data_IF_200901078680
#
_entry.id   IF_200901078680
#
_cell.length_a   1.000
_cell.length_b   1.000
_cell.length_c   1.000
_cell.angle_alpha   90.00
_cell.angle_beta   90.00
_cell.angle_gamma   90.00
#
_symmetry.space_group_name_H-M   'P 1'
#
loop_
_entity.id
_entity.type
_entity.pdbx_description
1 polymer ?
#
# COMPACT_ATOMS: atom_id res chain seq x y z
N UNK A 1 -58.93 60.75 78.56
CA UNK A 1 -59.42 59.90 79.35
C UNK A 1 -58.90 58.84 80.10
N UNK A 2 -58.26 58.45 80.89
CA UNK A 2 -58.40 56.67 81.95
C UNK A 2 -56.74 56.22 81.38
N UNK A 3 -55.85 55.17 81.82
CA UNK A 3 -55.15 55.09 81.95
C UNK A 3 -54.83 52.98 82.10
N UNK A 4 -53.71 52.87 81.71
CA UNK A 4 -53.13 51.15 82.17
C UNK A 4 -51.87 51.31 81.69
N UNK A 5 -50.75 50.90 82.53
CA UNK A 5 -49.95 50.07 83.17
C UNK A 5 -49.93 48.28 82.25
N UNK A 6 -48.52 48.72 82.18
CA UNK A 6 -47.28 48.17 83.02
C UNK A 6 -47.45 46.57 82.76
N UNK A 7 -47.07 44.99 82.89
CA UNK A 7 -45.06 44.78 83.31
C UNK A 7 -44.61 44.17 82.70
N UNK A 8 -43.58 43.40 82.32
CA UNK A 8 -41.89 43.99 82.75
C UNK A 8 -40.89 44.01 81.99
N UNK A 9 -40.51 42.74 81.87
CA UNK A 9 -39.10 42.47 81.23
C UNK A 9 -39.09 41.18 81.02
N UNK A 10 -38.10 40.79 79.50
CA UNK A 10 -36.79 39.91 79.46
C UNK A 10 -35.62 40.50 77.95
N UNK A 11 -34.59 40.30 79.29
CA UNK A 11 -33.11 40.17 78.42
C UNK A 11 -32.78 38.69 77.42
N UNK A 12 -32.32 38.82 76.23
CA UNK A 12 -31.58 38.01 75.65
C UNK A 12 -31.03 38.52 73.94
N UNK A 13 -29.48 37.90 74.01
CA UNK A 13 -28.76 37.73 72.67
C UNK A 13 -29.29 39.21 71.61
N UNK A 14 -28.09 40.16 71.39
CA UNK A 14 -27.31 39.93 70.30
C UNK A 14 -27.74 39.17 68.90
N UNK A 15 -27.81 40.32 67.94
CA UNK A 15 -27.04 39.71 66.48
C UNK A 15 -26.75 41.27 65.73
N UNK A 16 -25.61 41.28 64.95
CA UNK A 16 -25.56 42.16 63.78
C UNK A 16 -25.82 41.90 62.76
N UNK A 17 -25.79 42.73 62.32
CA UNK A 17 -26.35 42.96 60.81
C UNK A 17 -25.84 41.64 59.61
N UNK A 18 -26.11 41.07 58.84
CA UNK A 18 -25.49 41.01 57.16
C UNK A 18 -26.63 40.68 56.04
N UNK A 19 -26.66 41.66 55.69
CA UNK A 19 -27.09 41.38 53.82
C UNK A 19 -26.08 40.79 53.17
N UNK A 20 -26.52 39.55 52.45
CA UNK A 20 -25.32 38.90 51.61
C UNK A 20 -24.94 37.07 52.02
N UNK A 21 -25.24 37.01 50.90
CA UNK A 21 -25.30 35.17 50.85
C UNK A 21 -26.18 34.46 49.90
N UNK A 22 -26.99 34.80 49.12
CA UNK A 22 -27.17 33.68 47.83
C UNK A 22 -26.71 33.84 46.62
N UNK A 23 -25.36 34.85 46.34
CA UNK A 23 -24.71 34.91 45.21
C UNK A 23 -23.22 34.37 45.27
N UNK A 24 -22.73 33.76 46.38
CA UNK A 24 -22.00 32.94 46.36
C UNK A 24 -22.04 31.19 46.02
N UNK A 25 -23.06 30.71 46.60
CA UNK A 25 -23.24 29.06 46.20
C UNK A 25 -23.71 29.13 44.87
N UNK A 26 -24.54 29.97 44.29
CA UNK A 26 -25.07 30.20 42.86
C UNK A 26 -24.10 30.25 41.94
N UNK A 27 -22.93 30.57 42.30
CA UNK A 27 -21.71 31.19 41.88
C UNK A 27 -20.90 29.81 41.55
N UNK A 28 -20.56 28.91 42.28
CA UNK A 28 -19.75 27.25 42.90
C UNK A 28 -20.80 26.73 42.04
N UNK A 29 -21.99 26.94 42.04
CA UNK A 29 -22.61 25.36 41.47
C UNK A 29 -22.39 25.87 40.06
N UNK A 30 -22.34 27.33 39.36
CA UNK A 30 -21.91 27.22 37.80
C UNK A 30 -20.72 27.18 36.91
N UNK A 31 -19.90 27.17 38.20
CA UNK A 31 -18.47 26.78 38.13
C UNK A 31 -18.01 25.43 37.96
N UNK A 32 -18.69 24.84 38.97
CA UNK A 32 -18.58 22.92 39.22
C UNK A 32 -19.36 22.07 37.63
N UNK A 33 -20.80 22.69 37.13
CA UNK A 33 -21.61 23.02 35.97
C UNK A 33 -20.71 23.11 34.70
N UNK A 34 -20.47 24.52 34.56
CA UNK A 34 -19.47 24.63 33.52
C UNK A 34 -17.99 23.60 33.44
N UNK A 35 -17.60 23.42 34.28
CA UNK A 35 -16.52 22.46 34.55
C UNK A 35 -16.49 21.75 34.05
N UNK A 36 -17.92 20.76 34.42
CA UNK A 36 -18.33 19.19 34.09
C UNK A 36 -19.10 19.35 32.61
N UNK A 37 -19.33 20.87 32.06
CA UNK A 37 -19.37 20.51 30.68
C UNK A 37 -18.49 20.41 29.79
N UNK A 38 -17.49 20.89 30.42
CA UNK A 38 -16.09 21.34 29.50
C UNK A 38 -15.48 19.68 29.66
N UNK A 39 -15.16 19.36 30.58
CA UNK A 39 -14.61 17.78 31.16
C UNK A 39 -15.56 16.85 29.66
N UNK A 40 -16.70 17.12 30.17
CA UNK A 40 -17.66 16.20 28.92
C UNK A 40 -17.48 16.66 27.15
N UNK A 41 -17.00 17.90 27.15
CA UNK A 41 -16.75 18.12 25.77
C UNK A 41 -15.24 18.02 25.12
N UNK A 42 -14.09 17.75 26.47
CA UNK A 42 -13.15 17.44 26.48
C UNK A 42 -13.05 15.79 25.65
N UNK A 43 -13.77 15.50 26.47
CA UNK A 43 -14.08 13.89 26.52
C UNK A 43 -14.87 13.16 25.63
N UNK A 44 -15.68 14.01 24.72
CA UNK A 44 -16.38 14.05 23.53
C UNK A 44 -15.41 13.86 22.98
N UNK A 45 -14.46 15.13 22.37
CA UNK A 45 -13.37 15.38 21.42
C UNK A 45 -12.44 14.35 21.79
N UNK A 46 -12.15 13.50 22.79
CA UNK A 46 -11.27 12.52 22.65
C UNK A 46 -11.81 11.37 22.22
N UNK A 47 -13.44 11.11 21.80
CA UNK A 47 -14.37 10.46 21.11
C UNK A 47 -14.59 10.76 20.09
N UNK A 48 -13.88 11.53 19.03
CA UNK A 48 -14.33 11.91 17.95
C UNK A 48 -13.06 10.78 17.08
N UNK A 49 -13.63 10.47 16.13
CA UNK A 49 -12.85 9.32 15.31
C UNK A 49 -12.56 10.14 14.58
N UNK A 50 -10.65 10.09 14.44
CA UNK A 50 -10.28 10.55 13.47
C UNK A 50 -10.08 9.97 12.48
N UNK A 51 -10.70 11.06 10.90
CA UNK A 51 -10.99 10.77 9.83
C UNK A 51 -9.55 10.23 8.74
N UNK A 52 -9.67 9.61 7.81
CA UNK A 52 -8.51 9.56 6.96
C UNK A 52 -8.39 11.12 6.16
N UNK A 53 -6.77 11.24 6.04
CA UNK A 53 -6.30 12.97 5.80
C UNK A 53 -6.89 12.83 4.09
N UNK A 54 -7.34 12.36 3.53
CA UNK A 54 -8.10 12.15 2.23
C UNK A 54 -9.46 11.65 1.78
N UNK A 55 -10.04 11.23 0.79
CA UNK A 55 -11.11 11.11 0.12
C UNK A 55 -10.61 10.49 -1.14
N UNK A 56 -11.36 9.25 -1.99
CA UNK A 56 -11.40 8.61 -2.74
C UNK A 56 -12.75 9.84 -3.42
N UNK A 57 -12.82 10.07 -4.88
CA UNK A 57 -13.69 10.97 -5.05
C UNK A 57 -14.10 10.04 -6.72
N UNK A 58 -15.22 9.71 -7.13
CA UNK A 58 -15.36 8.83 -8.14
C UNK A 58 -15.33 9.92 -9.28
N UNK A 59 -14.71 9.62 -10.37
CA UNK A 59 -14.55 10.72 -11.52
C UNK A 59 -15.71 10.23 -12.54
N UNK A 60 -15.64 8.78 -12.94
CA UNK A 60 -16.46 8.07 -14.08
C UNK A 60 -16.40 6.79 -13.80
N UNK A 61 -17.17 6.31 -14.84
CA UNK A 61 -17.24 4.50 -14.81
C UNK A 61 -17.61 3.92 -15.73
N UNK A 62 -17.04 3.36 -16.65
CA UNK A 62 -17.48 2.05 -18.08
C UNK A 62 -17.00 1.48 -17.99
N UNK A 63 -17.29 0.96 -19.45
CA UNK A 63 -16.59 -0.17 -19.97
C UNK A 63 -15.19 0.09 -20.59
N UNK A 64 -14.64 -0.89 -20.93
CA UNK A 64 -12.96 -1.48 -21.07
C UNK A 64 -13.04 -0.07 -22.00
N UNK A 65 -13.74 -0.76 -23.44
CA UNK A 65 -13.31 0.72 -24.65
C UNK A 65 -13.57 2.19 -24.37
N UNK A 66 -14.05 1.97 -23.47
CA UNK A 66 -13.96 3.53 -23.10
C UNK A 66 -12.31 3.82 -22.35
N UNK A 67 -11.70 3.13 -21.90
CA UNK A 67 -10.11 3.47 -21.49
C UNK A 67 -9.35 2.66 -22.25
N UNK A 68 -8.89 2.77 -23.00
CA UNK A 68 -8.03 2.23 -24.26
C UNK A 68 -6.64 2.07 -24.15
N UNK A 69 -6.17 3.38 -23.37
CA UNK A 69 -4.94 3.76 -22.39
C UNK A 69 -4.84 2.69 -20.92
N UNK A 70 -5.73 1.75 -20.84
CA UNK A 70 -5.27 0.52 -20.14
C UNK A 70 -5.26 -0.87 -20.93
N UNK A 71 -4.77 -0.79 -22.45
CA UNK A 71 -5.13 -2.10 -23.23
C UNK A 71 -5.87 -3.28 -22.91
N UNK A 72 -6.53 -3.17 -21.94
CA UNK A 72 -7.50 -4.27 -21.59
C UNK A 72 -8.17 -5.00 -22.46
N UNK A 73 -8.38 -4.75 -23.66
CA UNK A 73 -9.27 -4.98 -24.58
C UNK A 73 -9.36 -6.65 -24.74
N UNK A 74 -8.61 -7.27 -23.99
CA UNK A 74 -8.91 -9.07 -24.02
C UNK A 74 -10.13 -9.20 -22.78
N UNK A 75 -10.14 -8.41 -21.93
CA UNK A 75 -11.03 -8.57 -21.13
C UNK A 75 -12.15 -7.66 -21.17
N UNK A 76 -13.39 -7.49 -21.75
CA UNK A 76 -14.57 -6.49 -22.44
C UNK A 76 -15.00 -6.94 -21.36
N UNK A 77 -15.59 -7.67 -20.17
CA UNK A 77 -16.58 -7.70 -19.47
C UNK A 77 -16.31 -7.15 -18.26
N UNK A 78 -14.90 -6.11 -18.02
CA UNK A 78 -14.62 -5.54 -16.98
C UNK A 78 -15.10 -4.10 -17.15
N UNK A 79 -15.82 -3.81 -15.76
CA UNK A 79 -16.15 -2.67 -15.47
C UNK A 79 -14.79 -1.74 -14.62
N UNK A 80 -14.81 -0.45 -15.82
CA UNK A 80 -13.66 0.36 -14.95
C UNK A 80 -14.12 1.48 -14.42
N UNK A 81 -13.76 2.01 -13.29
CA UNK A 81 -13.52 2.84 -12.28
C UNK A 81 -12.65 3.89 -12.30
N UNK A 82 -12.86 5.29 -12.21
CA UNK A 82 -11.86 6.30 -11.93
C UNK A 82 -12.22 6.90 -10.79
N UNK A 83 -10.96 7.24 -9.83
CA UNK A 83 -11.56 7.84 -8.66
C UNK A 83 -10.04 8.87 -8.38
N UNK A 84 -10.56 10.40 -8.35
CA UNK A 84 -9.11 11.11 -7.84
C UNK A 84 -9.41 11.26 -6.43
N UNK A 85 -8.01 11.48 -5.41
CA UNK A 85 -7.73 10.83 -4.47
C UNK A 85 -7.16 12.41 -3.81
N UNK A 86 -8.44 12.81 -3.35
CA UNK A 86 -8.65 14.71 -2.47
C UNK A 86 -8.25 14.40 -1.50
N UNK A 87 -6.85 15.51 -1.00
CA UNK A 87 -6.62 15.89 0.54
C UNK A 87 -7.28 17.59 1.08
N UNK A 88 -7.84 17.16 1.43
CA UNK A 88 -8.62 18.47 2.53
C UNK A 88 -7.58 19.60 2.17
N UNK A 89 -7.84 21.44 1.96
CA UNK A 89 -7.18 21.97 1.18
C UNK A 89 -5.92 22.24 0.60
N UNK A 90 -5.96 20.80 -0.18
CA UNK A 90 -5.00 20.91 -1.71
C UNK A 90 -5.81 21.07 -2.87
N UNK A 91 -6.06 21.95 -3.78
CA UNK A 91 -6.01 22.33 -5.21
C UNK A 91 -6.98 21.15 -5.90
N UNK A 92 -5.92 20.25 -5.68
CA UNK A 92 -5.29 19.12 -7.00
C UNK A 92 -5.41 17.43 -6.26
N UNK A 93 -6.50 17.19 -7.26
CA UNK A 93 -5.73 15.30 -6.89
C UNK A 93 -4.37 15.02 -6.43
N UNK A 94 -4.17 14.89 -5.51
CA UNK A 94 -3.10 13.96 -5.17
C UNK A 94 -2.21 12.95 -6.28
N UNK A 95 -3.17 12.31 -6.20
CA UNK A 95 -3.31 11.01 -6.71
C UNK A 95 -4.58 10.69 -7.52
N UNK A 96 -4.67 9.66 -8.53
CA UNK A 96 -5.32 8.84 -9.16
C UNK A 96 -5.29 7.44 -9.36
N UNK A 97 -6.27 6.71 -8.85
CA UNK A 97 -6.74 5.08 -9.22
C UNK A 97 -7.67 5.10 -10.01
N UNK A 98 -7.20 3.91 -10.50
CA UNK A 98 -8.02 3.37 -11.85
C UNK A 98 -8.59 2.12 -11.45
N UNK A 99 -9.48 1.52 -11.35
CA UNK A 99 -10.12 0.32 -10.75
C UNK A 99 -10.68 -0.47 -11.81
N UNK A 100 -10.68 -1.51 -11.92
CA UNK A 100 -11.14 -2.99 -12.26
C UNK A 100 -12.08 -3.97 -11.74
N UNK A 101 -13.19 -4.12 -12.22
CA UNK A 101 -13.65 -5.04 -11.30
C UNK A 101 -14.81 -6.07 -12.39
N UNK A 102 -14.67 -7.17 -12.03
CA UNK A 102 -15.58 -8.32 -13.12
C UNK A 102 -17.17 -8.85 -12.23
N UNK A 103 -18.13 -8.24 -12.58
CA UNK A 103 -19.43 -8.34 -11.97
C UNK A 103 -19.59 -7.40 -10.70
N UNK A 104 -19.59 -8.15 -9.70
CA UNK A 104 -19.83 -7.52 -8.57
C UNK A 104 -18.81 -8.38 -7.75
N UNK A 105 -17.43 -8.20 -8.15
CA UNK A 105 -16.64 -9.01 -7.12
C UNK A 105 -15.89 -7.63 -6.61
N UNK A 106 -14.75 -8.06 -5.65
CA UNK A 106 -13.88 -6.50 -4.71
C UNK A 106 -13.32 -6.07 -6.12
N UNK A 107 -13.20 -4.67 -5.91
CA UNK A 107 -12.46 -3.83 -6.57
C UNK A 107 -11.15 -3.85 -6.91
N UNK A 108 -10.65 -4.08 -7.88
CA UNK A 108 -8.42 -4.07 -8.10
C UNK A 108 -7.88 -3.37 -8.96
N UNK A 109 -6.75 -2.31 -7.83
CA UNK A 109 -5.92 -1.29 -8.58
C UNK A 109 -5.96 -1.72 -9.58
N UNK A 110 -5.51 -1.53 -11.24
CA UNK A 110 -5.06 -1.52 -12.47
C UNK A 110 -4.23 -0.54 -12.91
N UNK A 111 -4.25 0.45 -12.50
CA UNK A 111 -3.59 1.70 -12.83
C UNK A 111 -3.03 2.59 -11.37
N UNK A 112 -2.13 2.95 -11.09
CA UNK A 112 -2.04 4.13 -9.91
C UNK A 112 -1.64 5.35 -10.94
N UNK A 113 -1.65 6.26 -10.39
CA UNK A 113 -0.65 7.76 -10.39
C UNK A 113 -0.75 9.06 -9.73
N UNK A 114 0.38 8.82 -9.50
CA UNK A 114 0.89 9.79 -8.70
C UNK A 114 1.23 11.03 -9.07
N UNK A 115 0.39 12.39 -8.60
CA UNK A 115 0.88 13.92 -9.19
C UNK A 115 1.37 14.41 -7.94
N UNK A 116 1.72 14.00 -7.04
CA UNK A 116 2.72 14.72 -5.75
C UNK A 116 4.29 13.99 -5.93
N UNK A 117 5.13 14.66 -5.55
CA UNK A 117 6.95 14.17 -5.29
C UNK A 117 6.78 12.89 -4.53
N UNK A 118 5.80 13.07 -3.11
CA UNK A 118 5.58 11.58 -2.35
C UNK A 118 4.94 10.45 -2.82
N UNK A 119 5.29 9.73 -2.60
CA UNK A 119 4.31 8.67 -3.14
C UNK A 119 3.39 8.44 -2.25
N UNK A 120 2.15 7.83 -2.48
CA UNK A 120 0.92 7.83 -1.80
C UNK A 120 0.58 6.55 -2.25
N UNK A 121 0.33 5.35 -1.57
CA UNK A 121 -0.55 3.53 -1.88
C UNK A 121 0.49 2.52 -2.68
N UNK A 122 0.71 3.18 -3.69
CA UNK A 122 1.52 3.03 -4.83
C UNK A 122 1.86 3.65 -5.60
N UNK A 123 3.50 3.04 -6.39
CA UNK A 123 4.65 2.84 -7.18
C UNK A 123 3.43 2.95 -8.72
N UNK A 124 3.86 3.73 -9.75
CA UNK A 124 3.06 4.60 -10.57
C UNK A 124 4.00 3.16 -11.46
N UNK A 125 3.28 2.86 -13.03
CA UNK A 125 4.10 1.66 -13.68
C UNK A 125 3.11 2.08 -15.42
N UNK A 126 3.49 1.20 -16.01
CA UNK A 126 3.33 1.37 -17.30
C UNK A 126 1.99 0.43 -17.73
N UNK A 127 0.65 0.67 -18.13
CA UNK A 127 -0.50 -0.28 -18.19
C UNK A 127 -0.15 -1.20 -18.85
N UNK A 128 -0.18 -1.07 -20.59
CA UNK A 128 0.28 -2.47 -21.32
C UNK A 128 1.06 -3.33 -20.92
N UNK A 129 2.23 -3.31 -19.82
CA UNK A 129 2.59 -4.32 -19.28
C UNK A 129 2.51 -5.43 -18.26
N UNK A 130 0.95 -4.54 -17.63
CA UNK A 130 0.18 -5.72 -17.13
C UNK A 130 -0.34 -6.96 -18.03
N UNK A 131 -1.53 -5.94 -19.15
CA UNK A 131 -2.47 -6.43 -19.81
C UNK A 131 -1.65 -7.63 -20.68
N UNK A 132 0.06 -7.45 -21.33
CA UNK A 132 1.09 -8.77 -21.79
C UNK A 132 1.28 -9.85 -20.97
N UNK A 133 1.60 -9.58 -19.44
CA UNK A 133 2.28 -10.64 -18.90
C UNK A 133 0.57 -11.54 -18.37
N UNK A 134 -0.87 -10.99 -18.02
CA UNK A 134 -1.76 -11.78 -17.55
C UNK A 134 -1.77 -12.79 -19.22
N UNK A 135 -1.65 -12.26 -20.33
CA UNK A 135 -1.54 -12.89 -21.52
C UNK A 135 -0.26 -13.85 -21.88
N UNK A 136 0.97 -13.83 -21.32
CA UNK A 136 1.52 -14.84 -20.97
C UNK A 136 1.53 -15.83 -20.17
N UNK A 137 1.11 -15.19 -18.89
CA UNK A 137 1.12 -16.77 -17.93
C UNK A 137 0.06 -17.39 -18.64
N UNK A 138 -1.12 -17.14 -19.15
CA UNK A 138 -1.82 -17.99 -20.32
C UNK A 138 -1.19 -18.75 -21.07
N UNK A 139 -0.28 -18.64 -21.42
CA UNK A 139 0.92 -19.48 -22.88
C UNK A 139 1.62 -20.19 -21.71
N UNK A 140 2.30 -19.82 -20.76
CA UNK A 140 3.59 -20.56 -19.70
C UNK A 140 3.04 -20.97 -18.67
N UNK A 141 1.86 -21.00 -18.15
CA UNK A 141 1.20 -21.78 -16.78
C UNK A 141 0.14 -22.85 -16.99
N UNK A 142 0.11 -23.46 -16.33
CA UNK A 142 -1.07 -24.43 -16.52
C UNK A 142 -2.29 -23.86 -15.45
N UNK A 143 -3.41 -24.17 -16.00
CA UNK A 143 -4.56 -23.24 -15.47
C UNK A 143 -4.84 -23.68 -13.66
N UNK A 144 -4.27 -24.85 -13.67
CA UNK A 144 -4.43 -25.19 -12.17
C UNK A 144 -3.12 -24.48 -11.05
N UNK A 145 -2.14 -24.15 -11.68
CA UNK A 145 -0.98 -23.85 -11.16
C UNK A 145 -1.37 -22.43 -9.89
N UNK A 146 -0.65 -22.55 -9.40
CA UNK A 146 -0.41 -20.75 -8.05
C UNK A 146 0.18 -20.57 -8.72
N UNK A 147 -0.11 -19.22 -8.90
CA UNK A 147 0.72 -18.02 -8.88
C UNK A 147 0.88 -17.37 -7.90
N UNK A 148 1.96 -16.77 -7.05
CA UNK A 148 2.89 -16.07 -6.46
C UNK A 148 3.26 -14.49 -7.09
N UNK A 149 2.81 -13.77 -6.20
CA UNK A 149 3.40 -12.11 -6.22
C UNK A 149 2.90 -11.79 -4.84
N UNK A 150 3.00 -10.35 -4.96
CA UNK A 150 3.46 -9.12 -4.22
C UNK A 150 1.89 -8.92 -4.57
N UNK A 151 1.09 -9.02 -3.37
CA UNK A 151 -0.46 -8.80 -3.59
C UNK A 151 -1.62 -8.54 -3.94
N UNK A 152 -0.73 -6.97 -4.65
CA UNK A 152 -1.74 -5.96 -5.27
C UNK A 152 -1.48 -6.88 -7.27
N UNK A 153 -0.23 -7.36 -7.12
CA UNK A 153 -0.32 -7.97 -8.48
C UNK A 153 -0.82 -9.27 -8.60
N UNK A 154 -1.05 -9.83 -7.49
CA UNK A 154 -1.74 -11.33 -7.38
C UNK A 154 -3.11 -10.98 -7.78
N UNK A 155 -3.50 -9.98 -6.89
CA UNK A 155 -5.38 -9.65 -7.41
C UNK A 155 -5.57 -9.16 -8.76
N UNK A 156 -4.45 -8.54 -9.14
CA UNK A 156 -4.48 -7.94 -10.71
C UNK A 156 -4.58 -9.78 -11.67
N UNK A 157 -3.54 -10.28 -11.73
CA UNK A 157 -3.31 -11.78 -12.33
C UNK A 157 -4.97 -12.13 -12.22
N UNK A 158 -5.05 -12.49 -10.98
CA UNK A 158 -5.84 -13.64 -10.76
C UNK A 158 -7.67 -12.79 -11.41
N UNK A 159 -7.71 -11.57 -11.55
CA UNK A 159 -8.61 -10.55 -11.96
C UNK A 159 -8.87 -11.04 -14.11
N UNK A 160 -7.50 -11.37 -13.79
CA UNK A 160 -6.69 -11.08 -15.50
C UNK A 160 -6.96 -12.33 -16.33
N UNK A 161 -6.83 -13.28 -15.35
CA UNK A 161 -6.37 -14.55 -15.71
C UNK A 161 -6.93 -15.80 -15.19
N UNK A 162 -8.10 -15.33 -14.74
CA UNK A 162 -8.35 -16.57 -13.91
C UNK A 162 -7.62 -17.71 -12.97
N UNK A 163 -6.55 -17.37 -13.01
CA UNK A 163 -5.69 -18.15 -12.44
C UNK A 163 -5.72 -18.58 -10.76
N UNK A 164 -5.42 -18.89 -10.17
CA UNK A 164 -5.56 -19.02 -8.17
C UNK A 164 -4.54 -18.02 -7.81
N UNK A 165 -4.16 -17.45 -6.97
CA UNK A 165 -3.23 -16.81 -6.45
C UNK A 165 -3.20 -16.25 -5.29
N UNK A 166 -1.52 -16.88 -4.47
CA UNK A 166 -1.44 -16.53 -2.95
C UNK A 166 -2.12 -15.66 -2.03
N UNK A 167 -2.52 -14.68 -2.71
CA UNK A 167 -3.45 -13.49 -1.89
C UNK A 167 -4.15 -12.78 -2.76
N UNK A 168 -5.45 -12.52 -2.32
CA UNK A 168 -6.56 -12.34 -2.62
C UNK A 168 -7.26 -10.75 -2.37
N UNK A 169 -6.88 -10.59 -0.84
CA UNK A 169 -7.26 -9.47 -0.05
C UNK A 169 -6.49 -8.24 -0.60
N UNK A 170 -6.94 -7.28 -0.02
CA UNK A 170 -6.09 -5.80 -0.69
C UNK A 170 -5.39 -6.14 1.18
N UNK A 171 -4.10 -5.77 0.85
CA UNK A 171 -3.69 -6.03 2.01
C UNK A 171 -2.62 -4.55 2.62
N UNK A 172 -2.83 -3.91 1.68
CA UNK A 172 -1.98 -2.45 1.72
C UNK A 172 -0.71 -2.70 2.57
N UNK A 173 0.06 -3.66 2.17
CA UNK A 173 1.67 -4.17 2.67
C UNK A 173 2.26 -3.81 2.18
N UNK A 174 3.84 -3.04 2.28
CA UNK A 174 3.55 -2.30 3.16
C UNK A 174 2.56 -0.41 3.27
N UNK A 175 2.12 0.00 4.11
CA UNK A 175 1.51 0.94 3.69
C UNK A 175 2.80 2.49 3.82
N UNK A 176 1.73 2.54 2.36
CA UNK A 176 3.23 3.84 1.82
C UNK A 176 2.24 4.80 1.81
N UNK A 177 2.69 5.73 2.97
CA UNK A 177 1.96 7.22 3.38
C UNK A 177 3.05 8.20 3.90
N UNK A 178 2.78 9.29 3.44
CA UNK A 178 3.20 10.27 4.00
C UNK A 178 4.08 10.54 5.57
N UNK A 179 5.10 10.74 5.35
CA UNK A 179 5.28 10.87 7.45
C UNK A 179 4.65 11.54 8.31
N UNK A 180 3.86 12.40 7.75
CA UNK A 180 3.18 13.37 8.51
C UNK A 180 1.76 12.58 8.66
N UNK A 181 1.15 11.28 7.94
CA UNK A 181 -0.12 10.75 8.40
C UNK A 181 0.18 9.39 8.84
N UNK A 182 1.66 9.34 9.73
CA UNK A 182 1.64 8.16 10.20
C UNK A 182 0.92 8.17 11.95
N UNK A 183 0.48 9.39 12.23
CA UNK A 183 0.11 9.51 13.60
C UNK A 183 -1.62 9.25 13.43
N UNK A 184 -1.98 8.78 11.92
CA UNK A 184 -3.80 8.34 11.64
C UNK A 184 -3.48 7.32 10.68
N UNK A 185 -2.36 6.38 11.36
CA UNK A 185 -2.66 5.25 10.31
C UNK A 185 -3.51 3.90 10.06
N UNK A 186 -4.06 3.84 11.45
CA UNK A 186 -6.00 3.27 12.36
C UNK A 186 -6.50 3.86 11.67
N UNK A 187 -6.76 4.66 11.41
CA UNK A 187 -8.17 5.62 10.26
C UNK A 187 -7.84 5.56 8.83
N UNK A 188 -6.67 5.31 8.25
CA UNK A 188 -6.48 5.41 7.18
C UNK A 188 -6.70 3.45 6.84
N UNK A 189 -5.90 2.69 7.44
CA UNK A 189 -6.42 0.73 7.74
C UNK A 189 -8.42 0.79 7.28
N UNK A 190 -8.89 2.01 8.60
CA UNK A 190 -10.31 1.65 8.22
C UNK A 190 -10.85 1.91 7.05
N UNK A 191 -10.14 3.34 6.92
CA UNK A 191 -10.64 3.83 5.19
C UNK A 191 -10.14 2.65 4.07
N UNK A 192 -9.22 2.07 4.03
CA UNK A 192 -8.49 1.56 2.84
C UNK A 192 -9.58 0.00 2.38
N UNK A 193 -9.66 -0.67 4.18
CA UNK A 193 -10.70 -1.85 3.76
C UNK A 193 -12.12 -1.50 3.49
N UNK A 194 -12.25 -0.61 4.04
CA UNK A 194 -13.92 -0.11 3.54
C UNK A 194 -14.20 0.19 1.84
N UNK A 195 -13.07 0.97 1.02
CA UNK A 195 -13.27 1.36 0.04
C UNK A 195 -13.04 0.41 -0.94
N UNK A 196 -11.81 -0.92 -0.58
CA UNK A 196 -11.53 -1.60 -1.17
C UNK A 196 -12.30 -3.00 -1.20
N UNK A 197 -13.05 -2.93 -0.39
CA UNK A 197 -14.16 -3.71 0.37
C UNK A 197 -13.73 -5.08 0.28
N UNK A 198 -12.65 -5.37 1.16
CA UNK A 198 -11.47 -6.02 1.46
C UNK A 198 -10.91 -5.75 2.61
N UNK A 199 -10.95 -7.39 3.65
CA UNK A 199 -10.04 -7.36 4.98
C UNK A 199 -9.78 -8.51 4.67
N UNK A 200 -7.96 -8.11 5.08
CA UNK A 200 -6.73 -9.63 5.17
C UNK A 200 -7.19 -10.48 6.61
N UNK A 201 -7.18 -12.12 6.37
CA UNK A 201 -7.01 -12.50 7.34
C UNK A 201 -5.46 -12.16 7.91
N UNK A 202 -5.52 -12.95 9.58
CA UNK A 202 -4.50 -13.32 9.68
C UNK A 202 -3.27 -14.14 9.43
N UNK A 203 -3.86 -14.96 8.58
CA UNK A 203 -3.46 -16.02 8.19
C UNK A 203 -2.62 -15.93 6.47
N UNK A 204 -3.38 -14.68 6.08
CA UNK A 204 -3.28 -14.52 4.87
C UNK A 204 -2.02 -13.05 4.65
N UNK A 205 -1.54 -12.59 5.95
CA UNK A 205 -0.99 -11.50 6.60
C UNK A 205 0.43 -12.43 7.14
N UNK A 206 0.68 -13.57 7.46
CA UNK A 206 1.13 -14.22 7.94
C UNK A 206 1.99 -14.52 6.31
N UNK A 207 1.27 -15.02 6.17
CA UNK A 207 1.66 -15.70 4.62
C UNK A 207 2.46 -15.09 3.54
N UNK A 208 1.85 -13.86 3.71
CA UNK A 208 2.68 -12.85 3.07
C UNK A 208 4.17 -12.60 3.82
N UNK A 209 3.71 -12.16 4.94
CA UNK A 209 5.04 -11.54 5.33
C UNK A 209 6.27 -12.76 5.38
N UNK A 210 5.58 -14.33 5.28
CA UNK A 210 6.51 -15.64 4.59
C UNK A 210 7.32 -15.09 3.35
N UNK A 211 6.20 -14.69 2.27
CA UNK A 211 6.54 -14.26 1.29
C UNK A 211 7.84 -13.45 1.03
N UNK A 212 7.60 -12.51 1.58
CA UNK A 212 8.40 -11.15 1.25
C UNK A 212 9.63 -11.55 2.29
N UNK A 213 9.44 -12.00 3.50
CA UNK A 213 10.84 -12.55 3.88
C UNK A 213 11.77 -13.34 3.08
N UNK A 214 11.12 -14.75 2.49
CA UNK A 214 11.79 -15.37 1.25
C UNK A 214 12.32 -14.38 0.15
N UNK A 215 11.68 -13.58 0.34
CA UNK A 215 12.29 -12.68 -1.25
C UNK A 215 13.79 -11.52 -0.55
N UNK A 216 13.82 -11.87 0.65
CA UNK A 216 14.89 -10.90 1.48
C UNK A 216 16.17 -12.17 1.27
N UNK A 217 15.63 -13.26 1.47
CA UNK A 217 16.86 -14.18 1.61
C UNK A 217 17.58 -14.16 0.47
N UNK A 218 18.92 -15.07 0.52
CA UNK A 218 19.34 -15.64 -0.58
C UNK A 218 19.07 -16.54 -1.21
N UNK A 219 19.03 -16.60 -2.59
CA UNK A 219 18.26 -17.25 -3.39
C UNK A 219 17.76 -18.72 -3.35
N UNK A 220 19.13 -19.70 -2.89
CA UNK A 220 18.61 -21.11 -2.61
C UNK A 220 17.57 -20.86 -1.10
N UNK A 221 17.68 -20.45 -0.34
CA UNK A 221 17.25 -20.59 0.99
C UNK A 221 15.76 -19.64 0.59
N UNK A 222 15.49 -18.66 -0.52
CA UNK A 222 14.73 -17.72 -0.52
C UNK A 222 13.50 -18.69 -1.52
N UNK A 223 14.12 -20.19 -2.73
CA UNK A 223 13.23 -20.65 -3.27
C UNK A 223 12.90 -21.63 -2.11
N UNK A 224 13.62 -22.55 -1.38
CA UNK A 224 13.39 -23.43 -0.44
C UNK A 224 11.91 -22.81 0.22
N UNK A 225 12.21 -21.78 1.01
CA UNK A 225 11.11 -20.99 1.48
C UNK A 225 9.40 -20.67 0.75
N UNK A 226 10.09 -20.57 -0.26
CA UNK A 226 8.62 -20.24 -1.56
C UNK A 226 7.95 -21.44 -1.66
N UNK A 227 9.02 -22.64 -2.01
CA UNK A 227 8.58 -24.08 -2.17
C UNK A 227 7.68 -24.57 -0.68
N UNK A 228 7.99 -24.47 0.11
CA UNK A 228 7.26 -24.52 1.33
C UNK A 228 6.10 -23.67 1.68
N UNK A 229 5.84 -22.62 1.00
CA UNK A 229 4.68 -22.24 1.31
C UNK A 229 3.70 -21.72 0.23
N UNK A 230 3.78 -22.44 -0.93
CA UNK A 230 3.19 -22.78 -2.05
C UNK A 230 2.84 -24.43 -2.33
N UNK A 231 3.51 -24.83 -1.02
CA UNK A 231 3.52 -26.64 -1.29
C UNK A 231 4.44 -26.93 -2.29
N UNK A 232 5.15 -28.62 -2.06
CA UNK A 232 5.94 -29.18 -2.63
C UNK A 232 5.22 -29.55 -4.13
N UNK A 233 4.47 -30.33 -3.56
CA UNK A 233 3.62 -30.99 -4.92
C UNK A 233 3.25 -30.27 -6.09
N UNK A 234 3.12 -28.86 -5.86
CA UNK A 234 1.78 -27.93 -6.85
C UNK A 234 2.86 -26.76 -7.77
N UNK A 235 2.48 -27.53 -8.86
CA UNK A 235 3.11 -26.50 -9.56
C UNK A 235 2.84 -24.95 -9.55
N UNK A 236 3.62 -24.33 -9.52
CA UNK A 236 3.45 -22.66 -9.28
C UNK A 236 5.11 -21.98 -9.77
N UNK A 237 4.36 -20.51 -10.03
CA UNK A 237 4.96 -19.39 -10.69
C UNK A 237 5.04 -18.35 -9.69
N UNK A 238 6.43 -17.66 -9.97
CA UNK A 238 6.43 -16.18 -8.80
C UNK A 238 6.83 -15.24 -9.55
N UNK A 239 6.04 -14.47 -9.83
CA UNK A 239 5.90 -12.99 -10.84
C UNK A 239 6.35 -11.73 -9.41
N UNK A 240 7.69 -11.04 -9.67
CA UNK A 240 8.33 -10.12 -9.42
C UNK A 240 7.98 -8.97 -10.16
N UNK A 241 7.53 -7.64 -9.66
CA UNK A 241 8.17 -6.15 -10.39
C UNK A 241 9.19 -5.46 -9.81
N UNK A 242 9.66 -4.58 -10.48
CA UNK A 242 11.06 -3.56 -10.01
C UNK A 242 10.37 -2.74 -8.81
N UNK A 243 9.03 -2.26 -8.58
CA UNK A 243 8.87 -1.41 -7.73
C UNK A 243 9.10 -2.49 -6.18
N UNK A 244 8.67 -3.84 -6.58
CA UNK A 244 8.76 -4.36 -5.13
C UNK A 244 10.13 -4.49 -4.61
N UNK A 245 11.23 -3.65 -5.26
CA UNK A 245 12.11 -4.03 -4.17
C UNK A 245 11.87 -2.45 -3.48
N UNK A 246 11.40 -1.48 -3.77
CA UNK A 246 11.22 -0.14 -2.66
C UNK A 246 10.10 -0.97 -1.55
N UNK A 247 8.98 -1.66 -2.22
CA UNK A 247 8.49 -2.08 -1.11
C UNK A 247 8.91 -3.00 -0.42
N UNK A 248 9.63 -4.08 -0.45
CA UNK A 248 10.35 -4.30 -0.05
C UNK A 248 11.30 -3.97 1.26
N UNK A 249 12.27 -2.99 0.57
CA UNK A 249 13.32 -1.68 1.54
C UNK A 249 12.19 -1.03 2.65
N UNK A 250 10.85 -1.18 1.74
CA UNK A 250 10.33 -0.45 3.24
C UNK A 250 10.02 -1.55 4.19
N UNK A 251 9.91 -2.47 3.65
CA UNK A 251 9.47 -3.88 4.96
C UNK A 251 10.51 -4.31 5.72
N UNK A 252 11.73 -4.27 5.26
CA UNK A 252 12.80 -4.66 5.74
C UNK A 252 14.26 -3.89 5.56
N UNK A 253 14.20 -2.84 5.87
CA UNK A 253 15.15 -2.05 5.62
C UNK A 253 16.51 -2.57 6.28
N UNK A 254 16.76 -3.18 7.05
CA UNK A 254 17.68 -4.12 7.71
C UNK A 254 18.51 -5.08 7.23
N UNK A 255 17.42 -5.31 5.93
CA UNK A 255 18.26 -6.55 4.53
C UNK A 255 18.39 -5.99 3.22
N UNK A 256 17.83 -5.14 3.23
CA UNK A 256 17.27 -4.79 1.86
C UNK A 256 17.96 -3.12 1.63
N UNK A 257 18.88 -2.19 1.53
CA UNK A 257 18.45 -1.26 1.34
C UNK A 257 18.40 -0.60 0.11
N UNK A 258 17.34 0.00 -0.32
CA UNK A 258 16.90 0.91 -1.59
C UNK A 258 16.19 1.77 -1.25
N UNK A 259 16.91 2.66 -2.79
CA UNK A 259 16.39 4.06 -2.53
C UNK A 259 16.05 4.18 -4.30
N UNK A 260 15.23 5.30 -4.72
CA UNK A 260 14.66 5.25 -6.15
C UNK A 260 14.78 6.60 -6.66
N UNK A 261 14.76 7.25 -7.66
CA UNK A 261 15.20 8.33 -8.31
C UNK A 261 13.95 8.36 -9.47
N UNK A 262 13.34 9.21 -9.80
CA UNK A 262 12.73 9.38 -11.04
C UNK A 262 13.29 10.37 -12.24
N UNK A 263 13.47 10.35 -13.50
CA UNK A 263 14.19 10.91 -14.90
C UNK A 263 13.58 10.82 -15.81
N UNK A 264 13.26 12.24 -16.47
CA UNK A 264 12.51 12.83 -17.71
C UNK A 264 13.82 11.75 -18.67
N UNK A 265 12.94 10.94 -19.47
CA UNK A 265 13.48 10.17 -20.46
C UNK A 265 13.42 11.06 -21.93
N UNK A 266 14.61 12.51 -21.96
CA UNK A 266 14.56 12.81 -23.04
C UNK A 266 15.49 12.53 -24.34
N UNK A 267 15.19 11.36 -24.65
CA UNK A 267 15.82 11.18 -25.70
C UNK A 267 17.53 10.47 -26.02
N UNK A 268 18.21 11.35 -24.92
CA UNK A 268 19.28 11.03 -24.90
C UNK A 268 19.84 10.14 -23.72
N UNK A 269 19.88 8.85 -24.14
CA UNK A 269 20.13 7.74 -23.08
C UNK A 269 21.54 7.50 -22.92
N UNK A 270 22.24 8.48 -23.63
CA UNK A 270 23.86 8.65 -23.23
C UNK A 270 23.70 9.28 -21.95
N UNK A 271 23.50 10.30 -22.24
CA UNK A 271 23.13 11.44 -20.99
C UNK A 271 22.93 10.65 -19.84
N UNK A 272 21.30 10.02 -19.71
CA UNK A 272 21.05 9.41 -18.63
C UNK A 272 22.28 8.82 -17.89
N UNK A 273 22.76 7.07 -18.44
CA UNK A 273 23.86 6.55 -18.01
C UNK A 273 24.87 7.03 -17.34
N UNK A 274 25.13 8.48 -17.74
CA UNK A 274 26.24 9.46 -17.08
C UNK A 274 25.55 9.88 -16.28
N UNK A 275 24.55 10.69 -15.85
CA UNK A 275 23.27 10.51 -15.08
C UNK A 275 23.56 9.58 -13.35
N UNK A 276 23.13 8.53 -14.56
CA UNK A 276 23.17 7.12 -13.42
C UNK A 276 24.39 6.66 -12.31
N UNK A 277 25.76 7.01 -13.36
CA UNK A 277 27.12 6.71 -12.94
C UNK A 277 27.32 7.79 -11.82
N UNK A 278 27.09 9.26 -12.04
CA UNK A 278 26.97 9.91 -10.86
C UNK A 278 26.48 10.00 -9.76
N UNK A 279 24.94 9.15 -9.77
CA UNK A 279 24.45 8.95 -8.44
C UNK A 279 24.82 7.76 -7.75
N UNK A 280 25.30 6.24 -8.43
CA UNK A 280 25.94 5.34 -8.10
C UNK A 280 26.83 5.79 -6.77
N UNK A 281 27.88 6.96 -7.72
CA UNK A 281 28.87 7.29 -7.04
C UNK A 281 29.20 7.99 -6.06
N UNK A 282 27.93 9.35 -6.62
CA UNK A 282 27.91 10.73 -5.29
C UNK A 282 27.03 9.94 -4.09
N UNK A 283 26.51 9.09 -3.73
CA UNK A 283 26.07 7.99 -2.66
C UNK A 283 26.22 6.96 -2.37
N UNK A 284 27.30 6.48 -3.18
CA UNK A 284 28.01 5.17 -2.54
C UNK A 284 27.04 3.59 -3.14
N UNK A 285 26.00 3.70 -3.69
CA UNK A 285 25.15 2.85 -4.09
C UNK A 285 25.96 1.50 -4.85
N UNK A 286 25.86 0.60 -4.79
CA UNK A 286 26.35 -0.81 -5.36
C UNK A 286 25.96 -1.22 -7.02
N UNK A 287 24.57 -0.96 -7.38
CA UNK A 287 24.31 -0.91 -8.42
C UNK A 287 22.57 -0.45 -8.40
N UNK A 288 22.50 -0.54 -9.69
CA UNK A 288 20.92 0.68 -10.11
C UNK A 288 20.34 -0.30 -11.24
N UNK A 289 19.53 -0.63 -10.72
CA UNK A 289 17.77 -0.85 -12.31
C UNK A 289 16.95 -0.07 -12.85
N UNK A 290 16.40 -0.26 -13.96
CA UNK A 290 15.55 1.54 -14.58
C UNK A 290 14.29 0.26 -14.60
N UNK A 291 13.40 1.18 -14.43
CA UNK A 291 11.43 1.04 -15.20
C UNK A 291 11.47 2.25 -15.81
N UNK A 292 10.38 1.84 -16.85
CA UNK A 292 9.76 3.02 -17.48
C UNK A 292 7.98 2.96 -16.82
N UNK A 293 8.53 4.12 -15.93
CA UNK A 293 6.96 4.71 -16.03
C UNK A 293 5.52 4.54 -17.26
N UNK A 294 6.23 5.99 -17.66
CA UNK A 294 5.70 6.59 -19.03
C UNK A 294 6.73 6.66 -20.06
N UNK A 295 6.22 6.76 -21.57
CA UNK A 295 7.48 7.10 -22.66
C UNK A 295 8.11 8.62 -22.34
N UNK A 296 7.81 9.13 -21.56
CA UNK A 296 8.76 10.70 -21.34
C UNK A 296 9.24 9.89 -19.40
N UNK A 297 9.20 9.30 -19.30
CA UNK A 297 9.86 9.05 -17.54
C UNK A 297 10.10 7.40 -17.08
N UNK A 298 11.18 7.44 -16.51
CA UNK A 298 11.86 6.56 -15.70
C UNK A 298 12.69 6.19 -14.45
N UNK A 299 11.81 5.61 -13.60
CA UNK A 299 12.62 5.40 -12.29
C UNK A 299 13.93 4.38 -12.43
N UNK A 300 14.97 4.68 -11.81
CA UNK A 300 15.81 4.06 -11.40
C UNK A 300 15.68 3.49 -10.16
N UNK A 301 16.45 2.53 -10.13
CA UNK A 301 16.13 1.59 -8.16
C UNK A 301 17.54 1.52 -7.81
N UNK A 302 17.86 2.13 -6.93
CA UNK A 302 19.54 2.04 -6.59
C UNK A 302 19.46 0.99 -5.55
N UNK A 303 20.55 0.16 -5.33
CA UNK A 303 20.86 -0.93 -3.94
C UNK A 303 21.89 -0.36 -3.17
N UNK A 304 21.88 -0.39 -2.04
CA UNK A 304 22.75 0.73 -0.73
C UNK A 304 24.06 -0.30 -0.90
N UNK A 305 24.19 -1.39 -0.73
CA UNK A 305 25.50 -2.06 -0.60
C UNK A 305 25.14 -3.69 -1.01
N UNK A 306 26.20 -4.45 -1.54
CA UNK A 306 26.43 -5.59 -1.97
C UNK A 306 25.58 -6.41 -1.07
N UNK A 307 25.25 -6.46 0.27
CA UNK A 307 24.77 -7.78 0.70
C UNK A 307 22.67 -7.44 0.00
N UNK A 308 22.34 -6.30 -0.01
CA UNK A 308 21.22 -6.18 -0.94
C UNK A 308 21.13 -6.62 -2.20
N UNK A 309 22.52 -6.42 -3.33
CA UNK A 309 22.34 -7.54 -4.13
C UNK A 309 22.43 -9.31 -4.24
N UNK A 310 22.77 -9.71 -2.95
CA UNK A 310 22.87 -10.78 -2.54
C UNK A 310 21.03 -11.25 -2.56
N UNK A 311 19.87 -10.76 -2.22
CA UNK A 311 18.85 -11.05 -1.98
C UNK A 311 18.16 -11.58 -3.03
N UNK A 312 17.46 -12.88 -3.13
CA UNK A 312 16.82 -13.10 -4.20
C UNK A 312 16.18 -12.23 -5.22
N UNK A 313 15.25 -11.28 -4.41
CA UNK A 313 14.22 -10.15 -5.67
C UNK A 313 15.44 -9.54 -6.08
N UNK A 314 16.92 -9.43 -5.68
CA UNK A 314 17.58 -8.34 -6.37
C UNK A 314 18.35 -9.70 -7.65
N UNK A 315 18.39 -10.82 -7.30
CA UNK A 315 18.93 -11.60 -8.39
C UNK A 315 17.87 -11.89 -9.19
N UNK A 316 16.20 -11.73 -9.12
CA UNK A 316 15.18 -11.76 -10.25
C UNK A 316 15.51 -10.51 -11.36
N UNK A 317 16.12 -9.53 -10.62
CA UNK A 317 16.54 -8.35 -11.37
C UNK A 317 17.17 -7.79 -11.91
N UNK A 318 16.63 -6.96 -13.17
CA UNK A 318 18.20 -6.80 -14.43
C UNK A 318 18.71 -5.35 -13.96
N UNK A 319 19.67 -5.98 -12.68
CA UNK A 319 20.86 -5.04 -12.46
C UNK A 319 22.47 -4.38 -13.11
N UNK A 320 22.77 -3.19 -13.14
CA UNK A 320 24.03 -3.21 -13.57
C UNK A 320 25.06 -3.73 -13.49
N UNK A 321 26.00 -4.05 -14.05
CA UNK A 321 27.37 -4.81 -13.68
C UNK A 321 27.08 -5.70 -12.77
N UNK A 322 25.79 -6.65 -12.70
CA UNK A 322 25.54 -7.82 -11.62
C UNK A 322 24.99 -9.22 -13.44
N UNK A 323 25.50 -10.14 -12.58
CA UNK A 323 24.85 -11.51 -13.76
C UNK A 323 23.47 -11.32 -13.88
N UNK A 324 23.13 -11.47 -15.75
CA UNK A 324 21.88 -11.49 -16.08
C UNK A 324 20.76 -12.05 -14.92
N UNK A 325 19.57 -12.02 -15.03
CA UNK A 325 18.60 -12.82 -14.29
C UNK A 325 18.01 -14.26 -15.11
N UNK A 326 18.99 -14.30 -16.29
CA UNK A 326 18.54 -15.43 -16.80
C UNK A 326 19.91 -16.37 -16.36
N UNK A 327 20.69 -15.80 -15.72
CA UNK A 327 21.90 -16.82 -15.75
C UNK A 327 21.54 -17.20 -13.82
N UNK A 328 20.15 -16.91 -13.51
CA UNK A 328 19.87 -17.36 -11.89
C UNK A 328 19.39 -19.36 -11.91
N UNK A 329 20.42 -19.92 -11.47
CA UNK A 329 20.28 -21.05 -11.47
C UNK A 329 18.78 -21.55 -10.40
N UNK A 330 18.44 -20.92 -9.58
CA UNK A 330 17.54 -21.26 -8.54
C UNK A 330 16.13 -21.28 -9.36
N UNK A 331 15.97 -20.55 -10.19
CA UNK A 331 14.35 -20.01 -10.84
C UNK A 331 14.64 -19.89 -12.62
N UNK A 332 13.69 -20.91 -12.96
CA UNK A 332 13.74 -20.40 -14.75
C UNK A 332 13.11 -19.24 -14.90
N UNK A 333 13.33 -18.25 -15.48
CA UNK A 333 12.78 -17.34 -16.23
C UNK A 333 12.07 -17.89 -17.76
N UNK A 334 10.96 -17.35 -17.36
CA UNK A 334 9.43 -17.78 -18.58
C UNK A 334 9.41 -16.54 -19.13
N UNK A 335 9.64 -15.56 -18.94
CA UNK A 335 8.76 -14.31 -19.25
C UNK A 335 9.13 -12.98 -18.48
N UNK A 336 9.76 -11.80 -19.77
CA UNK A 336 9.68 -10.91 -19.07
C UNK A 336 9.50 -9.43 -20.36
N UNK A 337 9.02 -8.61 -19.91
CA UNK A 337 8.22 -7.32 -20.04
C UNK A 337 8.02 -5.82 -19.20
N UNK A 338 9.15 -5.01 -19.92
CA UNK A 338 9.38 -3.81 -19.07
C UNK A 338 9.39 -4.19 -17.39
N UNK A 339 8.70 -4.04 -16.44
CA UNK A 339 9.15 -4.21 -15.01
C UNK A 339 8.60 -5.18 -14.77
N UNK A 340 7.81 -5.83 -15.30
CA UNK A 340 7.56 -7.33 -14.90
C UNK A 340 8.45 -8.94 -15.40
N UNK A 341 8.54 -9.42 -14.46
CA UNK A 341 9.46 -10.84 -14.49
C UNK A 341 8.66 -11.93 -13.91
N UNK A 342 8.98 -12.71 -14.84
CA UNK A 342 7.65 -14.34 -14.42
C UNK A 342 8.73 -15.49 -14.64
N UNK A 343 8.77 -16.36 -13.97
CA UNK A 343 9.98 -17.69 -12.60
C UNK A 343 8.87 -18.79 -12.75
N UNK A 344 9.31 -20.11 -12.85
CA UNK A 344 8.75 -21.55 -13.01
C UNK A 344 9.54 -21.47 -10.79
N UNK A 345 8.87 -21.78 -10.38
CA UNK A 345 9.58 -22.21 -8.95
C UNK A 345 10.00 -23.83 -9.57
N UNK A 346 11.09 -24.41 -8.84
CA UNK A 346 11.40 -25.98 -9.35
C UNK A 346 10.89 -26.42 -8.24
N UNK A 347 10.25 -27.21 -8.58
CA UNK A 347 9.10 -28.14 -8.13
C UNK A 347 7.67 -28.36 -8.58
N UNK A 348 6.96 -29.31 -8.39
CA UNK A 348 5.53 -29.97 -8.51
C UNK A 348 6.08 -31.09 -9.27
N UNK A 349 4.64 -32.23 -9.82
CA UNK A 349 4.43 -33.12 -10.53
C UNK A 349 5.23 -32.25 -12.40
N UNK A 350 6.71 -33.12 -12.43
CA UNK A 350 7.18 -32.75 -13.93
C UNK A 350 5.46 -33.74 -14.44
N UNK A 351 5.36 -33.34 -15.75
CA UNK A 351 4.43 -34.14 -16.54
C UNK A 351 5.96 -34.60 -17.33
N UNK A 352 6.40 -35.74 -17.27
CA UNK A 352 7.28 -36.58 -18.29
C UNK A 352 6.61 -36.54 -19.02
N UNK A 353 7.39 -35.47 -20.42
CA UNK A 353 7.00 -35.15 -21.55
C UNK A 353 7.13 -36.61 -22.89
N UNK A 354 6.76 -38.00 -22.41
CA UNK A 354 7.25 -38.86 -23.43
C UNK A 354 7.24 -38.84 -24.94
N UNK A 355 8.04 -38.46 -25.24
CA UNK A 355 8.63 -38.13 -26.71
C UNK A 355 7.91 -39.79 -27.54
N UNK A 356 7.10 -39.80 -27.83
CA UNK A 356 6.75 -41.29 -28.69
C UNK A 356 7.33 -41.27 -29.97
N UNK A 357 8.56 -42.19 -29.86
CA UNK A 357 9.27 -42.29 -31.02
C UNK A 357 8.25 -42.56 -32.28
#
# INVERSE_FOLDING_TARGET
>A
MISAETTDRNTQATQVKRSGGKLLPSLGILLVTGGLILLGWFAYLWFVPIEAPYQYRQISTGEVHQYPELELDAWPELKISRYDVIVPGVEKPVAQATVAQRDNAVPVLVKWQNNTKEILHALDWKTGELSALAKAISQYADKEALIVAWWDISRQINLLTGHETLFTSHLNEPLIIPQQWQEVVEAIDTYEQTFWQSKSSQQELAQFKRFSEALTARPEEGVVQLRELVGQNREAYIIVHVTDLYKLGLMYPEKIGVAYQNFPLTGNMHGMINHMKVQLKDNDFDTYTLQSITDTEIRAYFLSDEQSSETLLAKMLPFTDKPAPMELEALQLLYQRGGYWLYKLPGGQEKETRLVE
#
